data_IF_962300865996
#
_entry.id   IF_962300865996
#
_cell.length_a   1.000
_cell.length_b   1.000
_cell.length_c   1.000
_cell.angle_alpha   90.00
_cell.angle_beta   90.00
_cell.angle_gamma   90.00
#
_symmetry.space_group_name_H-M   'P 1'
#
loop_
_entity.id
_entity.type
_entity.pdbx_description
1 polymer ?
#
# COMPACT_ATOMS: atom_id res chain seq x y z
N UNK A 1 2.00 52.13 15.99
CA UNK A 1 1.92 50.20 15.15
C UNK A 1 3.74 49.87 15.49
N UNK A 2 3.44 49.06 16.07
CA UNK A 2 4.90 49.18 16.69
C UNK A 2 5.31 47.83 15.61
N UNK A 3 7.10 47.74 15.29
CA UNK A 3 7.52 47.09 14.60
C UNK A 3 7.31 45.58 14.75
N UNK A 4 6.85 45.18 16.15
CA UNK A 4 6.74 43.91 16.33
C UNK A 4 5.69 43.08 15.49
N UNK A 5 4.66 43.45 15.47
CA UNK A 5 3.69 43.20 14.81
C UNK A 5 3.64 42.76 13.67
N UNK A 6 4.68 43.66 12.85
CA UNK A 6 4.75 43.14 11.40
C UNK A 6 5.67 42.07 11.50
N UNK A 7 6.77 41.76 12.35
CA UNK A 7 7.37 40.92 12.39
C UNK A 7 6.63 39.47 13.05
N UNK A 8 5.67 39.40 13.56
CA UNK A 8 4.99 38.29 13.91
C UNK A 8 3.96 37.97 12.71
N UNK A 9 3.46 38.68 12.02
CA UNK A 9 2.26 38.36 10.73
C UNK A 9 3.05 37.84 9.76
N UNK A 10 5.10 38.82 9.40
CA UNK A 10 5.70 38.22 8.36
C UNK A 10 5.95 36.50 8.91
N UNK A 11 6.09 36.14 10.20
CA UNK A 11 6.81 35.00 10.48
C UNK A 11 5.46 34.25 9.74
N UNK A 12 4.64 34.03 10.76
CA UNK A 12 3.28 33.37 10.76
C UNK A 12 2.59 33.11 8.94
N UNK A 13 2.91 33.86 7.94
CA UNK A 13 2.82 33.92 6.45
C UNK A 13 3.85 33.00 6.05
N UNK A 14 4.92 33.06 6.63
CA UNK A 14 5.93 32.10 5.83
C UNK A 14 5.71 30.64 6.37
N UNK A 15 5.77 30.59 7.88
CA UNK A 15 5.45 29.37 8.23
C UNK A 15 3.78 28.85 7.32
N UNK A 16 2.99 29.54 7.43
CA UNK A 16 1.84 29.14 6.73
C UNK A 16 1.65 28.28 5.19
N UNK A 17 2.76 28.96 4.72
CA UNK A 17 3.56 28.88 3.20
C UNK A 17 3.99 27.64 3.14
N UNK A 18 5.15 27.26 4.32
CA UNK A 18 6.33 25.97 4.40
C UNK A 18 4.96 25.06 4.62
N UNK A 19 3.92 24.70 5.37
CA UNK A 19 3.19 24.07 6.21
C UNK A 19 2.22 23.33 4.65
N UNK A 20 1.20 24.47 3.86
CA UNK A 20 0.62 24.29 2.67
C UNK A 20 2.10 23.57 1.52
N UNK A 21 2.51 23.93 1.03
CA UNK A 21 3.64 23.79 0.47
C UNK A 21 4.21 22.24 0.82
N UNK A 22 4.22 21.45 1.81
CA UNK A 22 4.84 20.26 2.88
C UNK A 22 3.70 19.39 2.40
N UNK A 23 2.55 20.20 2.82
CA UNK A 23 0.95 19.27 2.59
C UNK A 23 0.76 18.62 1.08
N UNK A 24 1.24 19.65 -0.04
CA UNK A 24 1.06 19.22 -1.32
C UNK A 24 1.96 18.26 -1.82
N UNK A 25 2.97 18.43 -1.32
CA UNK A 25 4.37 17.50 -1.59
C UNK A 25 3.94 15.79 -1.49
N UNK A 26 3.22 15.99 0.34
CA UNK A 26 3.06 14.78 0.87
C UNK A 26 1.91 14.33 -0.53
N UNK A 27 0.98 15.08 -0.77
CA UNK A 27 -0.29 14.41 -1.66
C UNK A 27 0.22 14.07 -2.87
N UNK A 28 1.12 14.48 -3.76
CA UNK A 28 2.14 13.69 -4.72
C UNK A 28 2.90 12.77 -4.21
N UNK A 29 3.61 12.30 -3.14
CA UNK A 29 4.53 11.28 -2.79
C UNK A 29 2.96 10.58 -2.51
N UNK A 30 2.06 10.65 -1.73
CA UNK A 30 0.64 9.77 -1.87
C UNK A 30 0.41 9.09 -2.57
N UNK A 31 -0.25 9.86 -3.53
CA UNK A 31 -0.19 9.84 -4.76
C UNK A 31 0.56 8.54 -5.96
N UNK A 32 1.70 9.02 -6.00
CA UNK A 32 3.12 8.27 -6.69
C UNK A 32 2.91 6.33 -5.92
N UNK A 33 3.57 7.10 -4.87
CA UNK A 33 3.37 5.59 -4.06
C UNK A 33 2.10 5.12 -4.20
N UNK A 34 0.83 5.08 -4.41
CA UNK A 34 -0.22 4.51 -4.58
C UNK A 34 -0.63 4.03 -5.70
N UNK A 35 0.17 4.71 -6.68
CA UNK A 35 0.24 4.25 -8.14
C UNK A 35 1.24 3.28 -7.98
N UNK A 36 2.36 3.46 -7.75
CA UNK A 36 3.60 2.35 -7.50
C UNK A 36 3.40 1.00 -6.94
N UNK A 37 2.33 1.22 -5.61
CA UNK A 37 2.00 -0.06 -4.99
C UNK A 37 0.78 -0.75 -6.40
N UNK A 38 0.01 0.05 -6.91
CA UNK A 38 -0.79 -0.80 -7.60
C UNK A 38 -0.38 -1.40 -8.86
N UNK A 39 0.83 -0.59 -9.22
CA UNK A 39 1.34 -1.40 -10.49
C UNK A 39 2.03 -2.62 -9.83
N UNK A 40 3.05 -2.55 -9.26
CA UNK A 40 3.17 -3.68 -8.33
C UNK A 40 2.91 -5.17 -7.88
N UNK A 41 1.39 -4.44 -7.63
CA UNK A 41 0.49 -5.66 -7.59
C UNK A 41 -0.07 -6.35 -9.39
N UNK A 42 -0.27 -5.32 -9.88
CA UNK A 42 -0.79 -5.52 -10.56
C UNK A 42 -0.16 -6.30 -12.25
N UNK A 43 1.14 -6.17 -11.95
CA UNK A 43 2.35 -6.94 -12.54
C UNK A 43 3.25 -7.44 -12.42
N UNK A 44 2.81 -8.18 -11.25
CA UNK A 44 3.44 -9.29 -10.05
C UNK A 44 3.53 -10.59 -11.12
N UNK A 45 4.67 -11.00 -11.39
CA UNK A 45 4.41 -12.32 -12.58
C UNK A 45 4.11 -13.22 -11.79
N UNK A 46 3.60 -13.69 -10.71
CA UNK A 46 2.82 -14.77 -9.87
C UNK A 46 2.00 -14.72 -9.65
N UNK A 47 1.38 -13.81 -9.31
CA UNK A 47 -0.20 -12.76 -8.69
C UNK A 47 -0.10 -12.24 -9.25
N UNK A 48 0.06 -11.31 -10.56
CA UNK A 48 -0.33 -9.76 -10.82
C UNK A 48 -1.74 -10.46 -12.46
N UNK A 49 -2.44 -9.10 -12.49
CA UNK A 49 -3.40 -9.40 -13.99
C UNK A 49 -3.12 -10.56 -14.96
N UNK A 50 -1.94 -10.88 -15.17
CA UNK A 50 -1.57 -12.22 -16.15
C UNK A 50 -2.01 -13.59 -15.96
N UNK A 51 -1.94 -13.15 -14.70
CA UNK A 51 -1.79 -14.66 -13.86
C UNK A 51 -3.16 -15.12 -13.42
N UNK A 52 -3.99 -13.83 -13.12
CA UNK A 52 -5.24 -13.64 -12.81
C UNK A 52 -6.33 -14.40 -13.74
N UNK A 53 -5.42 -13.91 -15.04
CA UNK A 53 -6.59 -14.24 -16.57
C UNK A 53 -6.19 -15.46 -16.56
N UNK A 54 -4.93 -16.42 -16.81
CA UNK A 54 -4.58 -17.49 -16.72
C UNK A 54 -5.05 -18.28 -16.32
N UNK A 55 -5.51 -17.86 -14.54
CA UNK A 55 -5.73 -19.09 -13.87
C UNK A 55 -7.70 -19.00 -14.28
N UNK A 56 -8.28 -17.90 -14.51
CA UNK A 56 -9.87 -18.13 -14.68
C UNK A 56 -10.00 -18.15 -15.97
N UNK A 57 -9.23 -18.53 -17.21
CA UNK A 57 -9.49 -19.21 -18.28
C UNK A 57 -8.73 -20.87 -18.46
N UNK A 58 -7.72 -21.21 -17.33
CA UNK A 58 -7.54 -22.76 -16.96
C UNK A 58 -8.43 -23.67 -16.42
N UNK A 59 -8.54 -22.93 -15.12
CA UNK A 59 -9.21 -23.36 -13.79
C UNK A 59 -9.52 -22.71 -12.55
N UNK A 60 -10.98 -21.40 -12.88
CA UNK A 60 -11.29 -20.55 -11.70
C UNK A 60 -11.55 -21.39 -10.31
N UNK A 61 -11.46 -22.70 -10.18
CA UNK A 61 -11.54 -23.42 -8.97
C UNK A 61 -10.18 -23.34 -7.99
N UNK A 62 -9.45 -22.97 -8.42
CA UNK A 62 -7.72 -22.31 -7.81
C UNK A 62 -8.01 -21.57 -6.86
N UNK A 63 -8.96 -20.32 -7.31
CA UNK A 63 -8.75 -19.11 -6.69
C UNK A 63 -9.23 -19.43 -5.34
N UNK A 64 -10.35 -20.26 -5.16
CA UNK A 64 -10.42 -20.62 -3.70
C UNK A 64 -9.70 -21.24 -2.81
N UNK A 65 -8.19 -21.97 -3.39
CA UNK A 65 -7.50 -22.34 -2.37
C UNK A 65 -6.33 -21.14 -2.59
N UNK A 66 -6.14 -20.29 -3.46
CA UNK A 66 -4.82 -19.10 -3.64
C UNK A 66 -5.80 -17.75 -3.92
N UNK A 67 -6.25 -17.19 -3.13
CA UNK A 67 -7.04 -15.76 -3.11
C UNK A 67 -6.30 -14.62 -3.80
N UNK A 68 -4.81 -14.57 -3.83
CA UNK A 68 -3.67 -14.02 -4.15
C UNK A 68 -3.99 -12.88 -5.44
N UNK A 69 -4.08 -13.77 -6.32
CA UNK A 69 -4.20 -13.01 -7.47
C UNK A 69 -5.68 -12.17 -8.13
N UNK A 70 -6.82 -12.40 -7.24
CA UNK A 70 -8.17 -11.68 -7.56
C UNK A 70 -8.04 -11.00 -6.55
N UNK A 71 -7.34 -10.42 -5.03
CA UNK A 71 -7.22 -10.36 -4.29
C UNK A 71 -6.21 -8.85 -5.08
N UNK A 72 -5.16 -9.21 -5.40
CA UNK A 72 -3.93 -7.60 -6.21
C UNK A 72 -4.63 -7.05 -7.38
N UNK A 73 -5.50 -7.74 -7.90
CA UNK A 73 -5.56 -6.86 -9.18
C UNK A 73 -7.10 -6.49 -8.74
N UNK A 74 -7.98 -6.84 -7.76
CA UNK A 74 -8.96 -6.12 -7.23
C UNK A 74 -8.72 -4.89 -6.34
N UNK A 75 -7.75 -5.00 -5.34
CA UNK A 75 -7.20 -3.81 -4.45
C UNK A 75 -6.14 -3.23 -4.91
N UNK A 76 -5.42 -3.49 -6.42
CA UNK A 76 -4.64 -2.39 -7.10
C UNK A 76 -5.71 -1.45 -8.00
N UNK A 77 -6.43 -2.01 -8.46
CA UNK A 77 -7.40 -1.46 -9.31
C UNK A 77 -8.47 -0.04 -8.43
N UNK A 78 -8.53 -0.56 -6.83
CA UNK A 78 -8.90 0.03 -5.69
C UNK A 78 -8.39 1.29 -5.77
N UNK A 79 -7.01 1.05 -5.20
CA UNK A 79 -6.27 2.10 -5.42
C UNK A 79 -5.92 2.84 -6.24
N UNK A 80 -5.92 2.81 -7.97
CA UNK A 80 -5.90 3.67 -9.08
C UNK A 80 -6.69 4.40 -8.90
N UNK A 81 -8.13 3.72 -8.82
CA UNK A 81 -9.41 4.89 -8.82
C UNK A 81 -9.69 5.51 -7.31
N UNK A 82 -8.90 4.80 -6.49
CA UNK A 82 -9.00 6.05 -5.11
C UNK A 82 -8.18 7.17 -5.31
N UNK A 83 -6.98 6.95 -6.18
CA UNK A 83 -6.29 8.02 -6.50
C UNK A 83 -6.98 9.20 -7.64
N UNK A 84 -7.33 7.98 -8.30
CA UNK A 84 -8.52 9.01 -9.40
C UNK A 84 -9.49 9.99 -8.74
N UNK A 85 -10.28 9.67 -7.76
CA UNK A 85 -11.52 10.21 -7.20
C UNK A 85 -10.98 11.09 -6.29
N UNK A 86 -9.82 10.64 -5.72
CA UNK A 86 -9.10 11.98 -4.58
C UNK A 86 -8.61 13.19 -5.45
N UNK A 87 -8.58 13.33 -6.69
CA UNK A 87 -8.04 14.62 -7.26
C UNK A 87 -8.77 15.81 -6.67
N UNK A 88 -10.05 16.02 -6.97
CA UNK A 88 -11.36 16.69 -6.66
C UNK A 88 -12.27 16.82 -5.35
N UNK A 89 -11.90 15.51 -4.61
CA UNK A 89 -12.47 15.33 -3.52
C UNK A 89 -13.22 16.47 -2.63
N UNK A 90 -13.72 16.94 -2.53
CA UNK A 90 -14.08 18.01 -1.59
C UNK A 90 -13.35 17.67 0.15
N UNK A 91 -13.69 16.54 0.18
CA UNK A 91 -13.00 15.55 1.39
C UNK A 91 -12.25 14.50 0.70
N UNK A 92 -11.15 14.60 1.47
CA UNK A 92 -10.13 13.67 1.03
C UNK A 92 -9.59 12.19 2.31
N UNK A 93 -10.02 12.39 3.18
CA UNK A 93 -10.16 11.71 4.45
C UNK A 93 -10.24 10.52 4.44
N UNK A 94 -11.56 10.09 3.76
CA UNK A 94 -11.75 8.90 3.51
C UNK A 94 -10.69 8.14 2.28
N UNK A 95 -10.35 8.70 1.38
CA UNK A 95 -9.31 8.29 0.56
C UNK A 95 -8.19 8.13 1.22
N UNK A 96 -7.96 8.20 1.87
CA UNK A 96 -5.96 8.35 2.90
C UNK A 96 -6.60 7.12 3.75
N UNK A 97 -7.93 6.76 4.52
CA UNK A 97 -8.52 5.85 5.19
C UNK A 97 -8.46 4.76 4.51
N UNK A 98 -9.12 4.66 3.23
CA UNK A 98 -9.45 3.37 2.44
C UNK A 98 -7.85 2.78 1.98
N UNK A 99 -7.16 3.97 1.42
CA UNK A 99 -5.20 3.77 0.62
C UNK A 99 -4.77 3.00 2.05
N UNK A 100 -4.98 3.13 3.25
CA UNK A 100 -3.98 2.41 4.17
C UNK A 100 -4.18 1.86 4.94
N UNK A 101 -5.55 1.00 4.75
CA UNK A 101 -6.70 -0.19 4.89
C UNK A 101 -5.97 -1.46 4.01
N UNK A 102 -6.29 -0.50 2.69
CA UNK A 102 -5.72 -1.45 1.76
C UNK A 102 -4.22 -1.37 1.62
N UNK A 103 -3.57 -1.00 2.10
CA UNK A 103 -2.01 -1.26 2.38
C UNK A 103 -1.67 -1.91 3.12
N UNK A 104 -2.14 -1.95 4.48
CA UNK A 104 -2.13 -2.83 5.55
C UNK A 104 -2.54 -4.45 5.14
N UNK A 105 -3.60 -4.47 4.21
CA UNK A 105 -4.03 -5.93 3.67
C UNK A 105 -2.96 -6.34 3.23
N UNK A 106 -2.21 -5.74 2.69
CA UNK A 106 -0.94 -6.71 1.87
C UNK A 106 0.13 -6.55 2.71
N UNK A 107 0.65 -5.91 3.56
CA UNK A 107 1.78 -5.54 5.03
C UNK A 107 1.31 -7.01 5.62
N UNK A 108 0.19 -6.99 6.19
CA UNK A 108 -0.63 -8.17 7.03
C UNK A 108 -0.83 -9.48 6.24
N UNK A 109 -1.42 -9.41 4.94
CA UNK A 109 -1.05 -10.42 3.97
C UNK A 109 -0.04 -11.38 4.11
N UNK A 110 0.77 -11.04 3.71
CA UNK A 110 2.35 -11.23 3.79
C UNK A 110 2.80 -11.76 4.36
N UNK A 111 2.54 -11.11 5.70
CA UNK A 111 3.42 -11.62 6.98
C UNK A 111 2.67 -12.78 7.14
N UNK A 112 1.34 -13.00 7.38
CA UNK A 112 0.57 -14.26 7.74
C UNK A 112 0.20 -15.08 6.39
N UNK A 113 0.91 -14.94 5.17
CA UNK A 113 0.97 -15.71 4.18
C UNK A 113 2.46 -16.28 4.88
N UNK A 114 3.58 -16.02 5.20
CA UNK A 114 4.79 -16.55 5.06
C UNK A 114 5.10 -17.17 6.68
N UNK A 115 4.81 -16.57 7.32
CA UNK A 115 4.74 -16.78 8.95
C UNK A 115 4.02 -17.93 9.14
N UNK A 116 2.85 -18.64 8.56
CA UNK A 116 1.92 -19.78 8.53
C UNK A 116 2.10 -20.57 8.03
N UNK A 117 3.85 -20.41 7.06
CA UNK A 117 3.68 -21.57 5.93
C UNK A 117 3.15 -21.44 5.01
N UNK A 118 3.24 -20.57 4.24
CA UNK A 118 2.29 -20.44 2.91
C UNK A 118 0.64 -20.40 2.56
N UNK A 119 0.23 -19.61 3.76
CA UNK A 119 -1.10 -19.49 3.61
C UNK A 119 -1.65 -20.41 4.81
N UNK A 120 -1.06 -21.55 5.74
CA UNK A 120 -1.47 -22.67 6.59
C UNK A 120 -2.64 -21.85 7.47
N UNK A 121 -3.19 -20.76 7.50
CA UNK A 121 -4.35 -19.98 8.06
C UNK A 121 -5.86 -20.05 7.01
N UNK A 122 -5.17 -20.54 6.03
CA UNK A 122 -6.00 -20.83 4.99
C UNK A 122 -7.18 -21.65 5.42
N UNK A 123 -8.95 -22.07 4.84
CA UNK A 123 -9.31 -23.44 5.61
C UNK A 123 -8.82 -24.65 4.86
N UNK A 124 -8.35 -25.34 4.68
CA UNK A 124 -8.17 -26.68 4.08
C UNK A 124 -6.91 -26.84 3.59
N UNK A 125 -6.00 -25.88 4.35
CA UNK A 125 -4.65 -25.72 3.63
C UNK A 125 -3.62 -25.88 4.70
N UNK A 126 -3.05 -27.19 4.10
CA UNK A 126 -1.84 -27.77 5.37
C UNK A 126 -0.71 -26.59 5.47
N UNK A 127 -0.02 -26.21 6.48
CA UNK A 127 1.40 -24.95 6.19
C UNK A 127 2.55 -26.18 5.86
N UNK A 128 3.24 -25.26 4.79
CA UNK A 128 3.96 -25.21 3.83
C UNK A 128 5.34 -24.59 4.74
N UNK A 129 5.79 -25.25 5.57
CA UNK A 129 6.98 -24.65 6.40
C UNK A 129 8.92 -25.03 5.50
N UNK A 130 9.31 -24.10 5.66
CA UNK A 130 10.78 -24.53 4.89
C UNK A 130 11.98 -25.13 5.48
N UNK A 131 11.70 -25.46 6.81
CA UNK A 131 12.39 -26.09 7.85
C UNK A 131 13.53 -25.20 8.53
N UNK A 132 13.21 -23.84 8.66
CA UNK A 132 13.71 -22.02 9.10
C UNK A 132 12.23 -22.07 9.99
N UNK A 133 12.93 -21.13 10.98
CA UNK A 133 12.37 -20.21 11.80
C UNK A 133 11.23 -19.73 11.11
N UNK A 134 9.43 -19.16 11.19
CA UNK A 134 8.91 -18.31 10.69
C UNK A 134 9.29 -16.98 10.23
N UNK A 135 10.22 -16.03 11.15
CA UNK A 135 10.59 -14.92 11.01
C UNK A 135 11.75 -15.22 10.20
N UNK A 136 12.67 -15.87 10.38
CA UNK A 136 13.91 -16.49 8.96
C UNK A 136 13.14 -16.17 7.64
N UNK A 137 12.22 -17.10 7.80
CA UNK A 137 11.34 -17.17 5.96
C UNK A 137 10.81 -16.10 5.77
N UNK A 138 10.41 -15.07 6.71
CA UNK A 138 10.03 -13.82 5.96
C UNK A 138 11.22 -12.96 5.38
N UNK A 139 12.21 -12.87 6.21
CA UNK A 139 13.42 -12.19 6.13
C UNK A 139 14.23 -12.75 5.10
N UNK A 140 14.43 -14.28 4.56
CA UNK A 140 14.95 -14.95 3.64
C UNK A 140 13.85 -14.23 2.12
N UNK A 141 12.50 -14.28 2.09
CA UNK A 141 12.02 -13.79 1.36
C UNK A 141 12.46 -12.35 0.37
N UNK A 142 12.22 -11.61 1.76
CA UNK A 142 12.13 -9.98 1.89
C UNK A 142 13.68 -9.79 0.93
N UNK A 143 14.66 -10.58 1.42
CA UNK A 143 16.15 -10.48 0.61
C UNK A 143 16.46 -11.23 0.01
N UNK A 144 15.96 -12.08 -0.41
CA UNK A 144 15.73 -12.98 -2.27
C UNK A 144 15.49 -12.72 -3.00
N UNK A 145 13.76 -11.80 -2.97
CA UNK A 145 13.05 -11.57 -3.82
C UNK A 145 12.75 -10.02 -3.97
N UNK A 146 13.41 -9.41 -4.76
CA UNK A 146 13.27 -8.01 -5.39
C UNK A 146 12.24 -7.19 -5.45
N UNK A 147 11.21 -8.05 -5.78
CA UNK A 147 9.66 -7.90 -6.03
C UNK A 147 8.82 -7.48 -4.88
N UNK A 148 9.08 -8.79 -3.86
CA UNK A 148 8.50 -8.54 -2.69
C UNK A 148 9.07 -7.34 -1.63
N UNK A 149 10.11 -7.19 -1.96
CA UNK A 149 11.01 -5.99 -1.04
C UNK A 149 10.29 -4.33 -1.51
N UNK A 150 9.96 -4.63 -2.64
CA UNK A 150 9.79 -3.16 -3.49
C UNK A 150 8.23 -2.80 -2.83
N UNK A 151 7.90 -4.10 -3.39
CA UNK A 151 6.31 -4.16 -3.02
C UNK A 151 6.00 -3.53 -1.36
N UNK A 152 6.87 -4.13 -0.49
CA UNK A 152 6.69 -3.99 1.13
C UNK A 152 7.36 -2.44 1.37
N UNK A 153 8.08 -2.15 0.69
CA UNK A 153 8.82 -0.63 1.12
C UNK A 153 8.30 0.09 0.44
N UNK A 154 7.24 0.04 -0.60
CA UNK A 154 6.48 0.82 -1.24
C UNK A 154 4.99 1.50 -0.18
N UNK A 155 4.42 0.03 0.25
CA UNK A 155 3.49 0.00 1.20
C UNK A 155 3.23 0.72 2.51
N UNK A 156 4.96 0.27 3.31
CA UNK A 156 4.80 0.92 4.37
C UNK A 156 5.40 2.32 3.92
N UNK A 157 5.96 2.81 3.03
CA UNK A 157 5.82 4.22 2.51
C UNK A 157 4.61 4.97 2.55
N UNK A 158 3.86 4.47 1.87
CA UNK A 158 2.39 4.70 1.46
C UNK A 158 1.75 4.93 2.61
N UNK A 159 1.52 4.01 3.66
CA UNK A 159 0.78 3.97 4.85
C UNK A 159 1.24 5.21 5.41
N UNK A 160 3.12 5.26 5.62
CA UNK A 160 3.81 6.12 6.66
C UNK A 160 2.85 7.69 6.00
N UNK A 161 3.20 7.80 4.67
CA UNK A 161 2.50 9.28 3.97
C UNK A 161 1.02 9.46 4.32
N UNK A 162 -0.12 8.28 3.86
CA UNK A 162 -1.21 8.91 3.94
C UNK A 162 -1.80 8.79 5.80
N UNK A 163 -1.26 8.31 6.49
CA UNK A 163 -1.10 8.69 7.66
C UNK A 163 -0.88 9.95 7.97
N UNK A 164 0.10 10.84 7.32
CA UNK A 164 1.03 11.85 7.92
C UNK A 164 0.03 12.53 7.33
N UNK A 165 -1.16 12.32 6.13
CA UNK A 165 -2.07 13.66 5.53
C UNK A 165 -2.98 13.58 6.49
N UNK A 166 -3.77 12.20 7.06
CA UNK A 166 -4.45 11.92 7.59
C UNK A 166 -4.89 13.08 9.02
N UNK A 167 -3.62 12.84 9.66
CA UNK A 167 -2.56 13.97 10.86
C UNK A 167 -3.33 15.35 10.17
N UNK A 168 -2.84 15.68 9.27
CA UNK A 168 -2.73 17.05 8.77
C UNK A 168 -3.91 17.86 7.96
N UNK A 169 -5.21 17.16 7.48
CA UNK A 169 -6.14 17.68 6.91
C UNK A 169 -7.22 16.68 7.82
#
# INVERSE_FOLDING_TARGET
MSADDSSATARDSLDGGAATLTTRRLRYLGAALATLVALLHLLDPNHGLLELFALLYANPRVLVFDPRPAAFVVSATALLVGVSLSRNAPNRRPYYVAGIVVALTYVVGYLAWHLTGHGGFLPGREPLLHGVAPVANVVRHLTSDPWAAASMASELGLIATLVALLRRE
#
